data_IF_831322131485
#
_entry.id   IF_831322131485
#
_cell.length_a   1.000
_cell.length_b   1.000
_cell.length_c   1.000
_cell.angle_alpha   90.00
_cell.angle_beta   90.00
_cell.angle_gamma   90.00
#
_symmetry.space_group_name_H-M   'P 1'
#
loop_
_entity.id
_entity.type
_entity.pdbx_description
1 polymer ?
#
# COMPACT_ATOMS: atom_id res chain seq x y z
N UNK A 1 -0.62 -40.95 5.76
CA UNK A 1 -0.72 -40.19 5.06
C UNK A 1 -1.92 -39.99 4.99
N UNK A 2 -3.28 -39.01 5.64
CA UNK A 2 -4.25 -38.73 5.44
C UNK A 2 -4.90 -37.24 5.15
N UNK A 3 -4.97 -36.98 4.03
CA UNK A 3 -5.01 -35.29 3.66
C UNK A 3 -6.49 -35.09 3.95
N UNK A 4 -6.28 -34.29 5.12
CA UNK A 4 -8.18 -33.77 6.00
C UNK A 4 -8.18 -32.90 4.83
N UNK A 5 -9.43 -33.40 4.21
CA UNK A 5 -9.96 -32.06 3.03
C UNK A 5 -10.78 -31.03 3.83
N UNK A 6 -10.37 -29.85 3.79
CA UNK A 6 -10.63 -28.69 4.40
C UNK A 6 -11.60 -27.99 3.64
N UNK A 7 -13.01 -28.26 4.04
CA UNK A 7 -14.21 -27.96 3.91
C UNK A 7 -14.66 -27.33 5.07
N UNK A 8 -14.30 -26.08 5.19
CA UNK A 8 -14.67 -25.19 6.04
C UNK A 8 -15.82 -24.25 5.55
N UNK A 9 -17.07 -24.76 5.44
CA UNK A 9 -18.35 -23.87 5.18
C UNK A 9 -17.97 -22.52 6.30
N UNK A 10 -17.52 -21.31 6.53
CA UNK A 10 -17.96 -20.05 7.15
C UNK A 10 -18.74 -19.08 6.83
N UNK A 11 -19.65 -19.10 7.70
CA UNK A 11 -20.52 -18.67 7.99
C UNK A 11 -20.43 -17.20 9.43
N UNK A 12 -19.20 -17.82 9.72
CA UNK A 12 -19.37 -17.00 11.08
C UNK A 12 -18.67 -15.24 10.85
N UNK A 13 -18.49 -14.66 11.18
CA UNK A 13 -18.17 -12.94 11.63
C UNK A 13 -16.14 -12.88 10.86
N UNK A 14 -16.49 -12.24 9.56
CA UNK A 14 -15.50 -12.36 9.06
C UNK A 14 -14.54 -10.94 9.48
N UNK A 15 -13.75 -11.18 9.96
CA UNK A 15 -12.05 -10.55 10.37
C UNK A 15 -11.71 -9.78 9.49
N UNK A 16 -11.87 -8.55 9.54
CA UNK A 16 -11.62 -7.72 8.11
C UNK A 16 -10.02 -7.40 8.31
N UNK A 17 -9.82 -7.10 9.09
CA UNK A 17 -8.62 -6.63 9.76
C UNK A 17 -8.38 -6.47 10.99
N UNK A 18 -6.79 -6.57 11.41
CA UNK A 18 -6.39 -7.40 12.80
C UNK A 18 -4.78 -6.72 12.59
N UNK A 19 -4.31 -6.12 13.45
CA UNK A 19 -3.59 -5.19 14.11
C UNK A 19 -2.62 -5.81 15.16
N UNK A 20 -1.28 -6.40 15.38
CA UNK A 20 -0.27 -6.66 16.20
C UNK A 20 0.44 -6.06 16.20
N UNK A 21 1.97 -6.13 17.10
CA UNK A 21 3.22 -5.50 17.24
C UNK A 21 3.90 -7.15 16.68
N UNK A 22 3.34 -8.15 17.47
CA UNK A 22 4.56 -9.31 17.24
C UNK A 22 4.36 -9.86 15.84
N UNK A 23 5.66 -10.15 14.94
CA UNK A 23 5.68 -10.46 13.67
C UNK A 23 4.88 -12.02 13.35
N UNK A 24 5.56 -12.93 14.53
CA UNK A 24 4.40 -14.20 14.38
C UNK A 24 3.17 -14.04 15.01
N UNK A 25 2.55 -13.42 15.93
CA UNK A 25 1.28 -13.63 15.74
C UNK A 25 0.45 -12.99 14.61
N UNK A 26 0.86 -12.09 14.01
CA UNK A 26 0.27 -11.55 12.34
C UNK A 26 1.02 -12.54 11.47
N UNK A 27 1.96 -13.37 11.44
CA UNK A 27 2.19 -14.04 10.14
C UNK A 27 1.43 -15.63 10.33
N UNK A 28 1.33 -16.01 11.56
CA UNK A 28 -0.05 -17.28 12.37
C UNK A 28 -1.29 -16.96 11.94
N UNK A 29 -1.67 -15.35 12.58
CA UNK A 29 -2.63 -15.04 11.88
C UNK A 29 -3.20 -14.78 10.20
N UNK A 30 -2.39 -14.05 9.18
CA UNK A 30 -2.26 -14.46 7.99
C UNK A 30 -2.20 -15.44 7.78
N UNK A 31 -1.65 -16.92 8.01
CA UNK A 31 -1.55 -18.22 7.40
C UNK A 31 -3.09 -18.80 7.57
N UNK A 32 -3.74 -18.53 8.64
CA UNK A 32 -4.59 -19.13 8.62
C UNK A 32 -6.00 -18.37 8.19
N UNK A 33 -6.10 -17.57 8.38
CA UNK A 33 -7.16 -16.30 7.66
C UNK A 33 -6.69 -15.43 6.07
N UNK A 34 -6.02 -15.70 5.10
CA UNK A 34 -5.92 -15.09 4.12
C UNK A 34 -6.75 -13.66 3.87
N UNK A 35 -7.97 -13.90 3.88
CA UNK A 35 -8.77 -12.67 3.84
C UNK A 35 -8.50 -11.37 4.72
N UNK A 36 -8.27 -11.87 5.85
CA UNK A 36 -7.96 -10.67 6.73
C UNK A 36 -6.71 -9.74 6.67
N UNK A 37 -6.69 -8.60 6.62
CA UNK A 37 -5.76 -7.45 6.84
C UNK A 37 -4.75 -7.24 7.64
N UNK A 38 -3.85 -8.35 8.16
CA UNK A 38 -3.45 -8.02 9.14
C UNK A 38 -2.02 -7.20 9.38
N UNK A 39 -1.75 -6.26 10.07
CA UNK A 39 -0.98 -5.11 10.23
C UNK A 39 0.08 -5.40 11.35
N UNK A 40 1.27 -5.43 11.19
CA UNK A 40 2.28 -5.27 11.94
C UNK A 40 3.25 -4.56 12.19
N UNK A 41 2.21 -3.26 13.59
CA UNK A 41 2.51 -2.15 13.91
C UNK A 41 1.90 -2.07 15.13
N UNK A 42 2.52 -1.11 15.88
CA UNK A 42 2.00 -0.82 16.99
C UNK A 42 0.52 -0.13 17.50
N UNK A 43 -0.33 -0.11 18.02
CA UNK A 43 -1.33 0.50 18.42
C UNK A 43 -1.61 2.07 18.08
N UNK A 44 -0.76 2.66 18.23
CA UNK A 44 -0.64 4.02 18.40
C UNK A 44 -0.31 4.17 16.77
N UNK A 45 0.33 3.02 16.60
CA UNK A 45 1.16 3.88 14.74
C UNK A 45 -0.02 3.62 14.48
N UNK A 46 -1.14 2.35 14.14
CA UNK A 46 -1.91 2.54 13.49
C UNK A 46 -3.08 3.46 13.76
N UNK A 47 -2.84 4.06 14.89
CA UNK A 47 -3.83 4.99 15.17
C UNK A 47 -3.66 6.25 14.54
N UNK A 48 -2.27 6.41 14.30
CA UNK A 48 -2.15 7.94 13.85
C UNK A 48 -2.57 7.35 12.05
N UNK A 49 -2.00 6.29 11.42
CA UNK A 49 -2.31 6.34 10.36
C UNK A 49 -4.24 6.00 9.93
N UNK A 50 -4.64 6.06 10.72
CA UNK A 50 -6.08 5.77 10.75
C UNK A 50 -6.52 7.50 10.80
N UNK A 51 -5.95 8.49 11.48
CA UNK A 51 -6.30 9.96 11.92
C UNK A 51 -5.28 10.42 10.01
N UNK A 52 -4.37 10.17 10.10
CA UNK A 52 -3.64 10.49 8.11
C UNK A 52 -4.46 9.97 7.13
N UNK A 53 -5.11 8.70 7.03
CA UNK A 53 -5.99 8.02 6.14
C UNK A 53 -6.90 8.79 5.95
N UNK A 54 -7.38 9.77 7.31
CA UNK A 54 -8.97 9.98 7.05
C UNK A 54 -8.93 11.97 6.60
N UNK A 55 -7.63 12.22 6.54
CA UNK A 55 -7.34 13.34 5.67
C UNK A 55 -7.15 13.04 4.05
N UNK A 56 -6.37 11.90 3.77
CA UNK A 56 -6.64 11.37 2.33
C UNK A 56 -7.72 11.31 1.39
N UNK A 57 -8.36 10.44 2.53
CA UNK A 57 -9.98 10.20 2.02
C UNK A 57 -10.93 11.39 1.84
N UNK A 58 -10.66 12.32 2.91
CA UNK A 58 -10.68 14.19 2.79
C UNK A 58 -10.67 14.79 1.25
N UNK A 59 -9.45 14.65 1.02
CA UNK A 59 -8.52 15.41 0.36
C UNK A 59 -8.55 14.78 -1.42
N UNK A 60 -8.43 13.28 -1.38
CA UNK A 60 -8.71 12.47 -2.54
C UNK A 60 -9.51 12.23 -3.30
N UNK A 61 -10.58 11.40 -1.67
CA UNK A 61 -11.68 10.90 -2.01
C UNK A 61 -13.18 11.36 -2.21
N UNK A 62 -13.35 12.48 -1.52
CA UNK A 62 -14.76 13.04 -1.00
C UNK A 62 -15.01 13.79 -2.23
N UNK A 63 -13.68 14.12 -2.64
CA UNK A 63 -14.18 14.97 -3.51
C UNK A 63 -14.01 14.80 -5.21
N UNK A 64 -13.88 13.73 -5.95
CA UNK A 64 -14.31 13.21 -6.73
C UNK A 64 -15.92 12.98 -7.55
N UNK A 65 -17.14 13.16 -6.46
CA UNK A 65 -18.12 13.84 -6.85
C UNK A 65 -18.67 14.77 -7.00
N UNK A 66 -17.43 16.02 -6.58
CA UNK A 66 -17.63 17.41 -6.94
C UNK A 66 -16.96 17.94 -8.10
N UNK A 67 -16.51 17.64 -8.42
CA UNK A 67 -16.32 18.47 -10.31
C UNK A 67 -16.82 19.81 -10.01
N UNK A 68 -17.36 20.66 -9.74
CA UNK A 68 -17.18 22.33 -10.25
C UNK A 68 -15.55 22.36 -10.40
N UNK A 69 -15.57 22.93 -12.13
CA UNK A 69 -14.42 23.58 -12.53
C UNK A 69 -13.11 24.08 -11.31
N UNK A 70 -12.13 24.24 -12.48
CA UNK A 70 -10.54 24.56 -11.82
C UNK A 70 -10.39 23.53 -10.93
N UNK A 71 -9.19 22.80 -11.45
CA UNK A 71 -7.53 23.14 -12.16
C UNK A 71 -7.49 22.26 -13.12
N UNK A 72 -7.41 22.69 -14.23
CA UNK A 72 -6.55 22.08 -15.40
C UNK A 72 -5.57 21.24 -15.16
N UNK A 73 -5.69 19.60 -14.62
CA UNK A 73 -4.70 19.08 -14.83
C UNK A 73 -4.11 18.97 -16.41
N UNK A 74 -3.58 19.81 -17.25
CA UNK A 74 -3.19 19.49 -18.51
C UNK A 74 -2.41 18.15 -18.62
N UNK A 75 -3.17 17.01 -18.80
CA UNK A 75 -2.51 15.66 -19.46
C UNK A 75 -2.05 16.13 -20.80
N UNK A 76 -1.33 17.30 -21.33
CA UNK A 76 -0.52 16.70 -22.55
C UNK A 76 0.09 15.04 -22.57
N UNK A 77 -0.64 14.38 -22.81
CA UNK A 77 -0.33 13.04 -23.04
C UNK A 77 -0.78 13.38 -24.59
N UNK A 78 0.11 13.57 -25.75
CA UNK A 78 -0.56 13.62 -27.05
C UNK A 78 -0.14 12.10 -27.42
N UNK A 79 -0.95 11.40 -27.90
CA UNK A 79 -1.33 9.86 -28.53
C UNK A 79 -0.08 9.89 -29.46
N UNK A 80 0.88 9.72 -29.43
CA UNK A 80 1.92 9.46 -30.36
C UNK A 80 2.09 7.88 -30.14
N UNK A 81 1.89 6.73 -30.85
CA UNK A 81 2.53 5.59 -30.71
C UNK A 81 3.67 5.52 -31.65
N UNK A 82 4.64 5.83 -31.27
CA UNK A 82 5.62 5.31 -32.31
C UNK A 82 6.40 4.12 -31.21
N UNK A 83 6.34 3.10 -31.82
CA UNK A 83 7.74 2.17 -31.15
C UNK A 83 8.69 2.39 -32.09
N UNK A 84 9.80 2.94 -30.70
CA UNK A 84 10.65 2.97 -30.99
C UNK A 84 11.62 2.13 -29.54
N UNK A 85 12.22 1.31 -29.97
CA UNK A 85 13.39 0.73 -28.54
C UNK A 85 14.40 1.01 -29.07
N UNK A 86 14.38 2.14 -27.80
CA UNK A 86 15.92 2.56 -27.54
C UNK A 86 15.88 2.57 -25.73
N UNK A 87 16.47 1.06 -25.95
CA UNK A 87 17.25 1.13 -24.64
C UNK A 87 18.36 2.08 -24.05
N UNK A 88 17.87 3.10 -24.02
CA UNK A 88 18.11 4.01 -23.39
C UNK A 88 18.71 3.50 -21.71
N UNK A 89 20.36 3.42 -21.89
CA UNK A 89 20.96 3.09 -20.66
C UNK A 89 20.61 3.97 -19.29
N UNK A 90 19.47 3.51 -18.62
CA UNK A 90 19.35 4.03 -17.38
C UNK A 90 20.02 4.43 -16.77
N UNK A 91 19.96 5.87 -16.37
CA UNK A 91 21.36 6.73 -15.46
C UNK A 91 21.35 5.92 -14.04
N UNK A 92 22.40 5.80 -13.41
CA UNK A 92 22.50 4.85 -12.28
C UNK A 92 22.16 5.98 -11.39
N UNK A 93 20.61 5.26 -10.88
CA UNK A 93 20.70 5.93 -9.49
C UNK A 93 18.79 6.28 -9.68
N UNK A 94 18.32 6.30 -11.15
CA UNK A 94 16.61 6.69 -11.28
C UNK A 94 16.03 5.64 -11.04
N UNK A 95 14.83 5.71 -10.05
CA UNK A 95 13.75 4.41 -9.90
C UNK A 95 12.18 4.19 -10.45
N UNK A 96 11.71 3.70 -11.26
CA UNK A 96 10.24 3.69 -11.84
C UNK A 96 9.54 3.40 -10.63
N UNK A 97 8.73 3.59 -9.60
CA UNK A 97 7.69 3.52 -8.73
C UNK A 97 6.53 2.53 -10.16
N UNK A 98 6.55 1.31 -9.94
CA UNK A 98 5.14 0.54 -10.33
C UNK A 98 4.13 0.37 -9.71
N UNK A 99 3.89 0.70 -8.56
CA UNK A 99 2.56 0.65 -7.91
C UNK A 99 3.23 0.78 -6.27
N UNK A 100 1.62 1.74 -5.69
CA UNK A 100 2.03 1.59 -4.05
C UNK A 100 1.32 0.18 -3.77
N UNK A 101 2.18 -0.97 -2.82
CA UNK A 101 1.32 -2.11 -2.15
C UNK A 101 0.83 -1.68 -0.81
N UNK A 102 1.29 -0.72 -0.26
CA UNK A 102 1.20 -0.53 1.43
C UNK A 102 1.57 0.21 2.06
N UNK A 103 0.66 1.01 3.27
CA UNK A 103 0.80 2.30 3.59
C UNK A 103 0.71 2.07 5.01
N UNK A 104 1.77 2.80 6.01
CA UNK A 104 2.27 3.01 7.37
C UNK A 104 2.14 4.23 7.97
N UNK A 105 2.06 4.27 9.24
CA UNK A 105 2.32 5.38 9.90
C UNK A 105 3.35 5.08 10.80
N UNK A 106 4.50 6.00 11.22
CA UNK A 106 5.81 5.37 12.19
C UNK A 106 7.48 5.38 10.93
N UNK A 107 7.95 4.84 11.69
CA UNK A 107 9.53 5.32 11.30
C UNK A 107 10.19 3.39 10.61
N UNK A 108 9.55 3.17 9.51
CA UNK A 108 9.54 1.70 9.34
C UNK A 108 11.38 1.54 8.90
N UNK A 109 12.20 2.45 9.20
CA UNK A 109 13.30 2.97 8.05
C UNK A 109 14.20 3.03 9.44
N UNK A 110 13.68 3.35 10.43
CA UNK A 110 14.45 3.82 11.59
C UNK A 110 15.39 4.60 11.55
N UNK A 111 15.01 5.76 10.75
CA UNK A 111 15.89 6.90 10.24
C UNK A 111 15.30 7.95 11.07
N UNK A 112 14.69 8.24 12.34
CA UNK A 112 14.06 9.07 13.17
C UNK A 112 13.32 9.55 12.62
N UNK A 113 12.65 9.94 11.00
CA UNK A 113 11.65 10.40 10.41
C UNK A 113 9.86 9.74 10.47
N UNK A 114 9.50 10.05 11.91
CA UNK A 114 8.43 9.43 11.72
C UNK A 114 7.31 10.31 11.12
N UNK A 115 6.34 9.36 10.67
CA UNK A 115 4.94 10.18 9.72
C UNK A 115 4.53 8.50 8.90
N UNK A 116 3.79 9.72 7.77
CA UNK A 116 3.22 8.55 6.73
C UNK A 116 3.74 7.84 5.56
N UNK A 117 4.01 6.72 5.82
CA UNK A 117 5.26 6.01 4.74
C UNK A 117 4.14 5.40 3.76
N UNK A 118 4.90 4.82 2.08
CA UNK A 118 4.04 4.01 1.55
C UNK A 118 5.11 3.01 0.93
N UNK A 119 4.47 1.60 1.08
CA UNK A 119 5.58 0.71 0.20
C UNK A 119 4.72 0.24 -1.07
N UNK A 120 6.31 0.61 -1.75
CA UNK A 120 6.28 0.51 -3.28
C UNK A 120 6.88 -0.83 -3.68
N UNK A 121 6.00 -0.88 -4.59
CA UNK A 121 7.04 -2.13 -5.71
C UNK A 121 7.58 -1.43 -6.92
N UNK A 122 9.06 -1.89 -7.07
CA UNK A 122 9.47 -1.26 -8.36
C UNK A 122 9.45 -2.62 -9.02
N UNK A 123 9.76 -2.78 -10.65
CA UNK A 123 10.19 -3.57 -11.13
C UNK A 123 11.53 -3.98 -11.33
N UNK A 124 12.26 -3.23 -10.40
CA UNK A 124 13.34 -4.09 -9.77
C UNK A 124 14.07 -3.38 -8.74
N UNK A 125 14.09 -4.54 -7.75
CA UNK A 125 13.86 -4.19 -6.19
C UNK A 125 13.37 -3.24 -5.19
N UNK A 126 12.51 -4.08 -4.34
CA UNK A 126 12.14 -3.01 -2.77
C UNK A 126 12.28 -1.90 -2.57
N UNK A 127 12.19 -0.44 -2.84
CA UNK A 127 13.00 0.72 -2.13
C UNK A 127 11.50 1.40 -1.31
N UNK A 128 11.58 1.89 -0.15
CA UNK A 128 10.69 2.48 0.50
C UNK A 128 10.76 3.98 0.31
N UNK A 129 9.75 4.37 -0.86
CA UNK A 129 10.05 6.00 -0.67
C UNK A 129 9.45 6.88 0.38
N UNK A 130 9.87 7.50 1.24
CA UNK A 130 9.39 8.79 2.18
C UNK A 130 8.98 9.75 0.99
N UNK A 131 7.50 10.42 1.38
CA UNK A 131 7.24 11.92 0.66
C UNK A 131 7.35 12.53 2.25
#
# INVERSE_FOLDING_TARGET
MEVCSKHRMNHGPMLRWAVDVSEASCESLKLNHPETQVRNETVNDFFDLLKEWEKLCKRYVVNIGKKKDSTSWKSNAEDSRKEAQSYSAMPAGEYEVLRLVGICYGDPTNVGKRGLKFKVCNLFHFVLFVF
#
